data_IF_932271525942
#
_entry.id   IF_932271525942
#
_cell.length_a   1.000
_cell.length_b   1.000
_cell.length_c   1.000
_cell.angle_alpha   90.00
_cell.angle_beta   90.00
_cell.angle_gamma   90.00
#
_symmetry.space_group_name_H-M   'P 1'
#
loop_
_entity.id
_entity.type
_entity.pdbx_description
1 polymer ?
#
# COMPACT_ATOMS: atom_id res chain seq x y z
N UNK A 1 -4.13 11.49 17.77
CA UNK A 1 -2.59 10.17 17.97
C UNK A 1 -2.41 10.49 16.36
N UNK A 2 -1.09 10.94 15.48
CA UNK A 2 -0.90 10.39 14.42
C UNK A 2 -0.87 9.04 14.01
N UNK A 3 -1.21 8.60 12.71
CA UNK A 3 -0.51 7.83 12.26
C UNK A 3 0.85 7.31 11.91
N UNK A 4 1.49 6.78 12.32
CA UNK A 4 2.54 6.31 12.45
C UNK A 4 3.02 5.30 10.82
N UNK A 5 3.37 5.74 10.28
CA UNK A 5 3.97 4.68 9.19
C UNK A 5 5.15 4.21 9.23
N UNK A 6 5.62 2.88 9.06
CA UNK A 6 6.87 2.43 8.90
C UNK A 6 6.96 1.72 8.09
N UNK A 7 7.98 2.32 7.07
CA UNK A 7 8.54 2.17 5.97
C UNK A 7 9.47 1.03 5.86
N UNK A 8 10.09 -0.07 5.66
CA UNK A 8 10.94 -1.36 5.99
C UNK A 8 11.26 -1.64 3.99
N UNK A 9 12.21 -1.31 2.92
CA UNK A 9 12.66 -1.71 2.03
C UNK A 9 13.52 -2.87 2.16
N UNK A 10 13.12 -4.24 1.31
CA UNK A 10 14.04 -4.82 1.09
C UNK A 10 14.25 -5.24 -0.96
N UNK A 11 15.37 -5.03 -0.77
CA UNK A 11 15.37 -5.50 -2.55
C UNK A 11 14.23 -4.84 -3.55
N UNK A 12 13.40 -5.52 -3.80
CA UNK A 12 12.28 -4.88 -4.85
C UNK A 12 10.65 -4.76 -4.26
N UNK A 13 10.81 -5.29 -2.37
CA UNK A 13 10.09 -5.26 -2.05
C UNK A 13 9.97 -3.75 -0.79
N UNK A 14 8.93 -3.38 -1.29
CA UNK A 14 8.63 -2.16 -0.14
C UNK A 14 7.29 -2.92 1.52
N UNK A 15 7.50 -2.62 2.55
CA UNK A 15 6.83 -3.19 3.62
C UNK A 15 6.66 -2.06 4.39
N UNK A 16 4.83 -1.57 4.06
CA UNK A 16 4.60 -0.83 4.54
C UNK A 16 3.81 -0.96 5.81
N UNK A 17 3.88 -0.82 7.11
CA UNK A 17 2.79 -0.60 7.93
C UNK A 17 2.65 0.02 8.70
N UNK A 18 1.14 0.30 8.76
CA UNK A 18 0.37 1.92 9.19
C UNK A 18 -0.52 1.09 10.29
N UNK A 19 -0.05 2.06 11.46
CA UNK A 19 -0.79 1.70 12.62
C UNK A 19 -1.60 3.10 12.71
N UNK A 20 -3.03 3.29 13.74
CA UNK A 20 -3.89 3.89 13.83
C UNK A 20 -4.68 4.47 12.95
N UNK A 21 -4.74 5.73 11.99
CA UNK A 21 -5.60 6.57 11.62
C UNK A 21 -4.76 7.27 10.47
N UNK A 22 -5.21 6.50 9.27
CA UNK A 22 -4.68 6.87 7.95
C UNK A 22 -4.88 8.15 7.31
N UNK A 23 -4.22 8.92 7.47
CA UNK A 23 -4.15 10.14 6.98
C UNK A 23 -3.88 10.94 5.35
N UNK A 24 -4.20 11.94 4.74
CA UNK A 24 -3.60 12.04 3.63
C UNK A 24 -1.55 12.57 3.60
N UNK A 25 -1.11 12.54 5.13
CA UNK A 25 0.37 12.83 5.15
C UNK A 25 0.92 11.92 5.19
N UNK A 26 0.20 10.54 5.79
CA UNK A 26 0.62 9.40 5.70
C UNK A 26 0.69 8.76 4.34
N UNK A 27 -0.77 9.08 3.17
CA UNK A 27 -0.51 8.82 2.08
C UNK A 27 1.04 9.20 0.85
N UNK A 28 0.72 10.91 1.45
CA UNK A 28 1.59 11.34 0.66
C UNK A 28 3.84 10.64 1.04
N UNK A 29 3.83 10.45 2.37
CA UNK A 29 5.07 9.74 2.79
C UNK A 29 4.97 7.91 1.85
N UNK A 30 3.78 7.91 1.42
CA UNK A 30 3.98 5.96 0.99
C UNK A 30 4.19 6.60 -0.22
N UNK A 31 3.72 7.42 -0.77
CA UNK A 31 4.13 7.52 -2.51
C UNK A 31 5.15 8.01 -2.32
N UNK A 32 5.80 9.15 -1.84
CA UNK A 32 7.12 9.27 -2.10
C UNK A 32 8.48 8.32 -1.59
N UNK A 33 7.83 7.12 -1.04
CA UNK A 33 8.52 5.57 -0.71
C UNK A 33 9.23 4.92 -1.60
N UNK A 34 7.52 4.61 -2.53
CA UNK A 34 7.10 4.14 -3.95
C UNK A 34 8.20 4.85 -4.94
N UNK A 35 7.89 5.69 -4.85
CA UNK A 35 8.48 6.80 -5.60
C UNK A 35 10.15 6.53 -5.61
N UNK A 36 10.80 6.34 -4.20
CA UNK A 36 12.70 6.14 -4.29
C UNK A 36 12.44 5.22 -4.86
N UNK A 37 12.30 4.05 -4.20
CA UNK A 37 12.44 2.52 -4.81
C UNK A 37 12.43 2.27 -5.62
N UNK A 38 11.21 2.87 -7.09
CA UNK A 38 10.77 2.36 -7.87
C UNK A 38 12.02 3.40 -8.79
N UNK A 39 12.34 4.23 -8.33
CA UNK A 39 13.74 5.08 -9.37
C UNK A 39 14.76 4.60 -9.09
N UNK A 40 15.38 3.30 -7.81
CA UNK A 40 16.64 2.56 -7.99
C UNK A 40 16.09 1.36 -8.49
N UNK A 41 14.89 0.81 -8.52
CA UNK A 41 15.03 -0.59 -9.09
C UNK A 41 14.24 -0.82 -9.88
N UNK A 42 13.52 0.23 -10.18
CA UNK A 42 12.42 0.42 -12.06
C UNK A 42 11.06 -0.29 -11.75
N UNK A 43 11.25 -1.58 -10.33
CA UNK A 43 9.72 -1.83 -9.79
C UNK A 43 9.68 -1.83 -8.64
N UNK A 44 8.75 -2.20 -8.49
CA UNK A 44 8.57 -2.07 -7.10
C UNK A 44 7.52 -3.23 -6.59
N UNK A 45 7.34 -3.72 -5.46
CA UNK A 45 6.28 -4.85 -4.77
C UNK A 45 6.01 -4.45 -3.37
N UNK A 46 4.78 -4.09 -3.20
CA UNK A 46 4.22 -3.46 -2.06
C UNK A 46 3.51 -4.02 -0.72
N UNK A 47 3.70 -4.29 0.06
CA UNK A 47 3.22 -4.96 1.62
C UNK A 47 2.69 -3.81 1.92
N UNK A 48 1.34 -3.92 2.01
CA UNK A 48 0.54 -2.63 3.05
C UNK A 48 0.11 -3.30 4.26
N UNK A 49 0.37 -3.62 5.32
CA UNK A 49 0.38 -4.24 6.60
C UNK A 49 -0.35 -2.87 7.44
N UNK A 50 -1.96 -3.44 7.47
CA UNK A 50 -2.71 -2.17 8.79
C UNK A 50 -2.59 -2.92 10.34
N UNK A 51 -2.27 -2.31 10.95
CA UNK A 51 -2.31 -2.68 12.30
C UNK A 51 -2.71 -2.02 13.00
N UNK A 52 -3.90 -2.34 13.63
CA UNK A 52 -4.71 -1.88 14.17
C UNK A 52 -5.33 -0.28 14.16
N UNK A 53 -5.68 -0.83 12.75
CA UNK A 53 -6.29 0.83 12.14
C UNK A 53 -7.71 0.94 12.63
N UNK A 54 -8.08 2.36 13.22
CA UNK A 54 -9.25 3.01 13.63
C UNK A 54 -10.22 3.32 12.46
N UNK A 55 -9.43 3.20 11.32
CA UNK A 55 -10.14 4.40 10.00
C UNK A 55 -8.99 5.04 9.29
N UNK A 56 -10.05 4.89 8.39
CA UNK A 56 -9.33 5.68 7.62
C UNK A 56 -10.62 6.69 7.11
N UNK A 57 -9.59 8.04 7.74
CA UNK A 57 -10.63 9.57 6.95
C UNK A 57 -10.35 10.02 5.42
N UNK A 58 -9.73 8.83 4.69
CA UNK A 58 -9.49 9.31 3.52
C UNK A 58 -10.68 9.52 2.41
N UNK A 59 -11.80 9.11 2.88
CA UNK A 59 -13.40 8.81 1.88
C UNK A 59 -13.59 10.24 1.37
N UNK A 60 -13.23 11.44 1.70
CA UNK A 60 -13.66 12.71 0.44
C UNK A 60 -12.23 13.19 -0.20
N UNK A 61 -11.26 13.39 0.37
CA UNK A 61 -10.33 13.93 -0.33
C UNK A 61 -8.91 12.72 -0.90
N UNK A 62 -9.41 11.45 -1.46
CA UNK A 62 -8.91 10.76 -2.37
C UNK A 62 -9.35 10.86 -3.26
N UNK A 63 -10.07 11.14 -3.61
CA UNK A 63 -10.88 11.56 -5.06
C UNK A 63 -10.08 12.71 -5.68
N UNK A 64 -9.78 13.52 -5.21
CA UNK A 64 -9.16 14.84 -5.41
C UNK A 64 -6.96 14.31 -5.68
N UNK A 65 -6.79 13.63 -5.03
CA UNK A 65 -5.62 12.60 -5.09
C UNK A 65 -5.50 11.97 -6.56
N UNK A 66 -5.53 12.76 -7.78
CA UNK A 66 -5.39 11.86 -8.56
C UNK A 66 -3.60 12.30 -9.01
N UNK A 67 -2.96 11.08 -7.58
CA UNK A 67 -1.50 11.12 -7.65
C UNK A 67 -1.16 10.34 -8.73
N UNK A 68 -0.89 11.15 -9.67
CA UNK A 68 0.18 11.09 -11.00
C UNK A 68 0.67 9.52 -11.16
N UNK A 69 -0.32 9.04 -12.00
CA UNK A 69 -0.62 8.09 -13.09
C UNK A 69 0.84 7.53 -13.12
N UNK A 70 2.05 8.11 -13.71
CA UNK A 70 3.29 7.75 -13.11
C UNK A 70 3.58 7.33 -12.34
N UNK A 71 3.54 6.93 -11.21
CA UNK A 71 4.13 6.86 -10.25
C UNK A 71 3.33 5.54 -10.07
N UNK A 72 2.68 5.01 -9.87
CA UNK A 72 1.83 3.67 -9.87
C UNK A 72 2.15 2.65 -10.92
N UNK A 73 2.66 3.22 -11.97
CA UNK A 73 2.82 1.85 -12.76
C UNK A 73 4.57 1.47 -12.86
N UNK A 74 5.17 1.87 -11.64
CA UNK A 74 6.49 1.24 -11.33
C UNK A 74 5.72 0.03 -10.45
N UNK A 75 4.77 0.32 -9.88
CA UNK A 75 4.08 -0.47 -8.74
C UNK A 75 3.14 -2.06 -9.73
N UNK A 76 4.50 -3.25 -9.28
CA UNK A 76 3.64 -4.27 -10.31
C UNK A 76 2.72 -5.32 -9.39
N UNK A 77 2.99 -5.16 -8.25
CA UNK A 77 2.29 -5.98 -7.04
C UNK A 77 2.30 -5.43 -6.11
N UNK A 78 1.04 -5.10 -5.26
CA UNK A 78 0.73 -4.78 -4.04
C UNK A 78 -0.16 -6.00 -3.42
N UNK A 79 0.38 -6.20 -2.00
CA UNK A 79 -0.45 -7.18 -1.17
C UNK A 79 -1.00 -6.18 -0.49
N UNK A 80 -2.14 -6.56 0.01
CA UNK A 80 -2.61 -5.27 1.41
C UNK A 80 -3.24 -6.42 2.52
N UNK A 81 -2.51 -6.51 3.55
CA UNK A 81 -2.57 -7.08 5.00
C UNK A 81 -3.85 -6.03 5.83
N UNK A 82 -4.96 -6.36 6.01
CA UNK A 82 -5.96 -5.68 7.08
C UNK A 82 -7.21 -6.62 7.31
N UNK A 83 -7.78 -6.22 8.44
CA UNK A 83 -9.03 -6.89 9.38
C UNK A 83 -10.42 -6.85 7.96
N UNK A 84 -10.65 -7.28 7.73
CA UNK A 84 -11.98 -7.26 6.60
C UNK A 84 -13.23 -6.09 6.77
N UNK A 85 -12.70 -5.41 7.37
CA UNK A 85 -13.94 -4.60 7.82
C UNK A 85 -13.91 -3.00 6.78
N UNK A 86 -12.59 -2.66 6.13
CA UNK A 86 -12.27 -1.94 5.14
C UNK A 86 -11.93 -1.84 4.00
N UNK A 87 -12.33 -3.17 3.63
CA UNK A 87 -12.75 -3.61 2.30
C UNK A 87 -13.15 -2.49 0.72
N UNK A 88 -14.11 -1.94 1.30
CA UNK A 88 -14.72 -1.00 0.16
C UNK A 88 -13.84 0.08 0.24
N UNK A 89 -13.22 0.83 0.85
CA UNK A 89 -12.43 2.09 1.13
C UNK A 89 -11.04 1.40 0.45
N UNK A 90 -10.74 0.22 0.65
CA UNK A 90 -9.39 -0.08 0.10
C UNK A 90 -9.91 -0.53 -1.80
N UNK A 91 -10.66 -1.18 -1.91
CA UNK A 91 -10.89 -1.01 -3.32
C UNK A 91 -11.30 0.37 -4.11
N UNK A 92 -12.02 1.18 -3.33
CA UNK A 92 -11.96 2.88 -4.21
C UNK A 92 -10.17 3.11 -3.88
N UNK A 93 -9.51 2.99 -3.15
CA UNK A 93 -8.31 3.12 -3.09
C UNK A 93 -7.05 2.26 -4.42
N UNK A 94 -7.70 0.89 -4.40
CA UNK A 94 -7.04 0.55 -5.55
C UNK A 94 -7.82 0.66 -6.57
N UNK A 95 -8.67 1.42 -6.93
CA UNK A 95 -9.77 1.79 -8.28
C UNK A 95 -8.42 2.26 -9.16
N UNK A 96 -7.38 3.02 -9.04
CA UNK A 96 -6.72 4.02 -9.75
C UNK A 96 -5.45 2.96 -10.25
N UNK A 97 -5.11 2.25 -9.61
CA UNK A 97 -3.85 0.76 -10.06
C UNK A 97 -4.68 -0.11 -10.77
N UNK A 98 -4.71 0.83 -11.79
CA UNK A 98 -5.51 -0.41 -13.25
C UNK A 98 -4.32 -0.98 -14.36
N UNK A 99 -3.14 -1.33 -13.30
CA UNK A 99 -1.74 -1.34 -13.92
C UNK A 99 -0.96 -3.00 -13.41
N UNK A 100 -0.92 -3.22 -11.89
CA UNK A 100 -0.85 -4.05 -11.18
C UNK A 100 -1.62 -4.37 -10.58
N UNK A 101 -1.02 -6.02 -10.30
CA UNK A 101 -1.94 -7.08 -9.46
C UNK A 101 -2.10 -6.89 -7.90
N UNK A 102 -3.34 -6.47 -7.23
CA UNK A 102 -3.64 -6.61 -6.16
C UNK A 102 -4.34 -7.74 -5.15
N UNK A 103 -3.62 -8.13 -4.38
CA UNK A 103 -4.11 -9.12 -3.48
C UNK A 103 -4.32 -8.93 -1.84
N UNK A 104 -5.65 -9.07 -1.31
CA UNK A 104 -6.37 -8.78 -0.27
C UNK A 104 -5.67 -9.99 1.10
N UNK A 105 -5.38 -9.80 2.12
CA UNK A 105 -4.80 -10.79 2.51
C UNK A 105 -5.35 -10.64 4.42
N UNK A 106 -5.30 -11.50 4.62
CA UNK A 106 -6.25 -11.45 6.19
C UNK A 106 -4.46 -11.21 6.98
N UNK A 107 -4.80 -10.34 8.04
CA UNK A 107 -3.81 -10.76 9.03
C UNK A 107 -3.17 -11.69 9.70
N UNK A 108 -3.75 -13.06 9.77
CA UNK A 108 -3.42 -14.13 9.60
C UNK A 108 -2.70 -14.97 8.51
N UNK A 109 -2.91 -14.40 7.29
CA UNK A 109 -2.09 -14.82 6.32
C UNK A 109 -1.19 -13.59 6.00
N UNK A 110 -0.35 -12.83 6.73
CA UNK A 110 0.80 -12.19 6.54
C UNK A 110 2.12 -13.00 5.75
N UNK A 111 2.18 -13.57 6.18
CA UNK A 111 3.15 -14.54 5.38
C UNK A 111 2.72 -15.37 3.80
N UNK A 112 1.63 -15.59 4.04
CA UNK A 112 1.48 -16.17 3.05
C UNK A 112 1.27 -14.49 1.43
N UNK A 113 1.25 -13.28 2.23
CA UNK A 113 1.08 -12.11 1.37
C UNK A 113 2.40 -11.88 1.01
N UNK A 114 3.63 -11.63 1.41
CA UNK A 114 4.77 -12.08 1.55
C UNK A 114 5.74 -12.95 0.73
N UNK A 115 5.29 -14.09 0.76
CA UNK A 115 5.55 -15.35 -0.83
C UNK A 115 4.55 -14.93 -1.81
N UNK A 116 3.36 -14.39 -1.86
CA UNK A 116 2.98 -13.57 -2.91
C UNK A 116 3.65 -12.76 -3.71
N UNK A 117 4.20 -11.82 -2.79
CA UNK A 117 4.94 -10.88 -3.53
C UNK A 117 6.00 -11.08 -3.67
N UNK A 118 7.47 -12.64 -3.02
CA UNK A 118 8.26 -12.86 -3.55
C UNK A 118 8.51 -14.07 -4.70
N UNK A 119 6.90 -14.52 -4.72
CA UNK A 119 6.89 -15.39 -6.04
C UNK A 119 7.01 -14.60 -7.39
N UNK A 120 8.47 -14.66 -8.17
CA UNK A 120 8.81 -14.55 -9.11
C UNK A 120 8.48 -15.47 -10.68
N UNK A 121 7.37 -15.14 -11.07
CA UNK A 121 6.96 -16.13 -12.10
C UNK A 121 8.11 -15.49 -13.64
#
# INVERSE_FOLDING_TARGET
MAADLEITSSDMLLHVEATGQLTNGSYVTFADAVEQHAHVHGKVRVLFEMRSCIGWTLGSNWKNMKFDLRHWKAIERLAIVDEVTWLEEIACFCRPFTWGTIEYFDHSHLDEAKDWLTTSL
#
